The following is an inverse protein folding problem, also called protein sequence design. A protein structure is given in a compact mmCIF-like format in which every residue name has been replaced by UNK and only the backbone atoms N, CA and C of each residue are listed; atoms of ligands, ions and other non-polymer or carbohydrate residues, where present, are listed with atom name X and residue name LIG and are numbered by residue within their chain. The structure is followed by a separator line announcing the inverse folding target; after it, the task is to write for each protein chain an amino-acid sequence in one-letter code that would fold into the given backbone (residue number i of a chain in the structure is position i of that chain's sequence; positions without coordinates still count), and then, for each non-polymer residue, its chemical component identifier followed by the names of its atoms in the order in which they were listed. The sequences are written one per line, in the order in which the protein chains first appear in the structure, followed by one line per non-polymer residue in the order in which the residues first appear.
data_IF_095434013753
#
_entry.id   IF_095434013753
#
_cell.length_a   1.000
_cell.length_b   1.000
_cell.length_c   1.000
_cell.angle_alpha   90.00
_cell.angle_beta   90.00
_cell.angle_gamma   90.00
#
_symmetry.space_group_name_H-M   'P 1'
#
loop_
_entity.id
_entity.type
_entity.pdbx_description
1 polymer ?
#
# COMPACT_ATOMS: atom_id res chain seq x y z
N UNK A 1 1.10 -18.05 0.94
CA UNK A 1 0.76 -17.70 -0.66
C UNK A 1 1.91 -17.35 -1.67
N UNK A 2 2.69 -17.88 -1.45
CA UNK A 2 3.87 -17.46 -2.42
C UNK A 2 3.92 -16.84 -3.62
N UNK A 3 3.86 -15.24 -3.61
CA UNK A 3 3.62 -14.34 -5.28
C UNK A 3 5.50 -13.93 -5.33
N UNK A 4 6.04 -14.29 -6.19
CA UNK A 4 7.06 -13.59 -6.83
C UNK A 4 8.68 -13.07 -5.98
N UNK A 5 9.61 -14.03 -5.74
CA UNK A 5 10.98 -13.27 -5.47
C UNK A 5 11.16 -12.89 -6.62
N UNK A 6 12.14 -11.51 -6.83
CA UNK A 6 12.52 -11.21 -7.85
C UNK A 6 13.11 -12.10 -8.82
N UNK A 7 13.24 -13.31 -9.83
CA UNK A 7 14.11 -13.54 -10.13
C UNK A 7 15.19 -13.04 -11.10
N UNK A 8 16.27 -12.59 -9.87
CA UNK A 8 17.48 -12.70 -10.37
C UNK A 8 18.80 -14.21 -11.13
N UNK A 9 17.77 -14.56 -11.40
CA UNK A 9 18.59 -15.77 -12.02
C UNK A 9 19.09 -15.60 -13.65
N UNK A 10 19.88 -14.86 -13.94
CA UNK A 10 20.63 -15.33 -15.74
C UNK A 10 20.33 -16.95 -15.64
N UNK A 11 19.32 -17.35 -17.04
CA UNK A 11 19.80 -18.41 -18.06
C UNK A 11 19.00 -17.95 -18.69
N UNK A 12 19.59 -17.83 -19.99
CA UNK A 12 18.82 -17.14 -21.52
C UNK A 12 17.07 -17.23 -21.24
N UNK A 13 16.52 -16.76 -21.15
CA UNK A 13 15.03 -16.22 -21.48
C UNK A 13 14.92 -14.90 -20.95
N UNK A 14 14.41 -13.85 -21.29
CA UNK A 14 14.22 -12.12 -21.62
C UNK A 14 13.39 -12.22 -19.93
N UNK A 15 14.40 -12.11 -18.96
CA UNK A 15 13.77 -11.69 -17.21
C UNK A 15 12.40 -10.77 -17.61
N UNK A 16 11.62 -11.00 -16.87
CA UNK A 16 10.12 -10.36 -16.36
C UNK A 16 11.27 -9.36 -15.80
N UNK A 17 11.21 -7.75 -16.46
CA UNK A 17 11.96 -7.05 -15.92
C UNK A 17 11.43 -5.93 -15.26
N UNK A 18 10.44 -6.04 -14.92
CA UNK A 18 9.52 -5.45 -13.56
C UNK A 18 9.29 -6.45 -12.35
N UNK A 19 9.92 -5.17 -11.68
CA UNK A 19 9.72 -5.57 -9.96
C UNK A 19 8.42 -4.34 -9.47
N UNK A 20 7.20 -4.95 -9.37
CA UNK A 20 5.84 -4.76 -9.81
C UNK A 20 5.31 -3.28 -8.64
N UNK A 21 6.18 -3.07 -7.63
CA UNK A 21 5.85 -2.07 -7.26
C UNK A 21 6.88 -0.92 -6.87
N UNK A 22 8.23 -1.48 -6.36
CA UNK A 22 9.56 -0.24 -5.81
C UNK A 22 9.67 -0.15 -7.05
N UNK A 23 9.71 -0.29 -8.08
CA UNK A 23 10.08 0.37 -9.12
C UNK A 23 9.01 1.39 -9.87
N UNK A 24 8.28 1.39 -9.62
CA UNK A 24 6.49 2.03 -10.28
C UNK A 24 7.33 3.39 -9.59
N UNK A 25 7.11 3.78 -8.00
CA UNK A 25 7.58 4.77 -7.43
C UNK A 25 9.10 5.52 -7.44
N UNK A 26 10.00 4.35 -8.20
CA UNK A 26 11.46 5.03 -7.72
C UNK A 26 12.16 5.36 -9.46
N UNK A 27 13.41 6.34 -9.58
CA UNK A 27 13.73 6.61 -10.05
C UNK A 27 15.47 6.88 -10.29
N UNK A 28 16.49 7.55 -10.43
CA UNK A 28 17.77 7.31 -10.64
C UNK A 28 18.08 8.84 -9.04
N UNK A 29 18.63 8.11 -8.02
CA UNK A 29 19.84 6.89 -8.20
C UNK A 29 19.52 5.78 -7.85
N UNK A 30 18.50 5.45 -7.56
CA UNK A 30 18.15 4.03 -6.97
C UNK A 30 17.48 3.07 -8.04
N UNK A 31 17.83 3.45 -9.68
CA UNK A 31 17.59 2.93 -10.98
C UNK A 31 18.14 3.38 -11.62
N UNK A 32 19.13 2.12 -12.08
CA UNK A 32 19.81 2.54 -13.62
C UNK A 32 19.37 2.21 -14.63
N UNK A 33 19.39 2.34 -15.83
CA UNK A 33 20.44 3.12 -16.11
C UNK A 33 19.67 4.82 -16.20
N UNK A 34 20.43 5.89 -15.78
CA UNK A 34 19.71 7.53 -15.48
C UNK A 34 19.21 7.75 -16.74
N UNK A 35 19.33 7.80 -17.89
CA UNK A 35 18.38 8.22 -19.24
C UNK A 35 17.20 7.47 -19.11
N UNK A 36 17.12 6.48 -18.65
CA UNK A 36 15.58 5.81 -18.96
C UNK A 36 15.12 5.93 -17.44
N UNK A 37 15.69 6.24 -16.93
CA UNK A 37 14.80 6.65 -15.14
C UNK A 37 15.20 8.00 -14.19
N UNK A 38 14.86 9.15 -15.48
CA UNK A 38 15.11 10.37 -14.52
C UNK A 38 13.59 10.36 -13.63
N UNK A 39 12.63 9.90 -13.80
CA UNK A 39 11.48 10.32 -13.63
C UNK A 39 10.32 9.05 -13.06
N UNK A 40 10.31 8.68 -12.04
CA UNK A 40 9.32 7.84 -11.44
C UNK A 40 8.11 7.72 -12.30
N UNK A 41 7.55 6.46 -12.68
CA UNK A 41 6.43 5.67 -13.87
C UNK A 41 4.90 6.44 -13.16
N UNK A 42 5.21 6.18 -11.56
CA UNK A 42 4.08 7.20 -10.53
C UNK A 42 4.49 7.70 -9.70
N UNK A 43 3.73 8.72 -9.49
CA UNK A 43 3.19 9.48 -7.93
C UNK A 43 1.88 9.39 -6.94
N UNK A 44 2.02 9.50 -6.35
CA UNK A 44 1.24 9.66 -5.41
C UNK A 44 0.29 11.05 -5.30
N UNK A 45 -0.61 11.04 -5.03
CA UNK A 45 -1.28 12.22 -5.16
C UNK A 45 -0.82 12.92 -4.10
N UNK A 46 -0.79 14.57 -4.41
CA UNK A 46 -0.38 14.88 -2.83
C UNK A 46 -1.40 15.25 -1.47
N UNK A 47 -2.86 15.51 -2.51
CA UNK A 47 -3.71 15.19 -1.66
C UNK A 47 -3.86 14.10 -0.83
N UNK A 48 -3.36 13.07 -1.16
CA UNK A 48 -3.92 11.42 -0.89
C UNK A 48 -2.62 11.28 0.25
N UNK A 49 -1.47 12.23 -0.17
CA UNK A 49 -0.07 11.90 0.89
C UNK A 49 -0.41 13.16 2.17
N UNK A 50 -1.30 14.27 1.63
CA UNK A 50 -1.64 14.85 3.02
C UNK A 50 -2.18 14.16 3.85
N UNK A 51 -2.82 13.62 3.39
CA UNK A 51 -4.29 12.77 4.44
C UNK A 51 -3.45 11.85 4.98
N UNK A 52 -2.54 10.97 4.42
CA UNK A 52 -1.97 10.17 4.76
C UNK A 52 -0.85 10.73 5.89
N UNK A 53 0.05 11.19 5.46
CA UNK A 53 1.26 11.71 6.52
C UNK A 53 0.86 13.59 6.63
N UNK A 54 -0.41 14.12 7.31
CA UNK A 54 -0.07 15.52 7.98
C UNK A 54 0.68 15.40 9.20
N UNK A 55 1.64 14.35 9.56
CA UNK A 55 2.48 14.95 10.30
C UNK A 55 3.58 14.85 9.56
N UNK A 56 4.52 15.98 9.27
CA UNK A 56 5.95 15.85 8.70
C UNK A 56 6.86 15.27 9.43
N UNK A 57 6.81 15.12 10.57
CA UNK A 57 7.36 15.07 11.99
C UNK A 57 7.62 13.19 12.11
N UNK A 58 6.25 12.37 11.35
CA UNK A 58 6.64 11.04 11.02
C UNK A 58 7.95 10.59 11.08
N UNK A 59 8.56 9.77 11.14
CA UNK A 59 10.03 9.37 10.58
C UNK A 59 10.00 8.56 9.46
N UNK A 60 9.08 7.97 9.19
CA UNK A 60 8.45 7.38 7.95
C UNK A 60 8.18 8.34 6.49
N UNK A 61 8.35 9.86 7.23
CA UNK A 61 7.93 10.68 5.96
C UNK A 61 9.45 10.82 5.37
N UNK A 62 10.27 11.12 5.97
CA UNK A 62 11.50 11.20 5.06
C UNK A 62 12.32 9.98 5.06
N UNK A 63 12.29 8.71 6.07
CA UNK A 63 12.56 7.65 5.36
C UNK A 63 12.29 6.95 4.54
N UNK A 64 11.52 7.39 3.89
CA UNK A 64 10.48 5.87 2.57
C UNK A 64 9.76 6.94 1.71
N UNK A 65 10.56 8.31 1.39
CA UNK A 65 9.81 9.60 0.62
C UNK A 65 10.84 10.21 0.41
N UNK A 66 11.04 10.95 -0.88
CA UNK A 66 11.95 11.89 -1.33
C UNK A 66 10.53 12.92 -1.97
N UNK A 67 10.54 14.24 -1.61
CA UNK A 67 9.44 15.09 -2.17
C UNK A 67 8.06 14.51 -2.12
N UNK A 68 7.96 13.81 -0.94
CA UNK A 68 6.19 13.24 -1.31
C UNK A 68 4.85 13.97 -1.74
N UNK A 69 4.99 15.59 -1.10
CA UNK A 69 4.07 16.57 -1.67
C UNK A 69 4.21 16.84 -2.57
N UNK A 70 4.93 16.95 -3.45
CA UNK A 70 5.41 17.95 -4.78
C UNK A 70 4.51 17.65 -5.92
N UNK A 71 3.66 16.71 -5.84
CA UNK A 71 3.14 16.02 -6.97
C UNK A 71 4.49 15.48 -8.68
N UNK A 72 5.15 15.36 -8.32
CA UNK A 72 6.25 15.64 -9.32
C UNK A 72 7.16 14.25 -9.72
N UNK A 73 6.52 13.83 -11.01
CA UNK A 73 7.38 12.82 -11.26
C UNK A 73 8.78 12.47 -11.16
N UNK A 74 9.52 14.03 -11.30
CA UNK A 74 10.96 14.08 -11.26
C UNK A 74 11.69 14.04 -9.90
N UNK A 75 10.92 14.44 -8.72
CA UNK A 75 11.15 14.33 -7.25
C UNK A 75 11.07 13.52 -6.31
N UNK A 76 9.17 13.23 -6.82
CA UNK A 76 8.84 12.21 -6.36
C UNK A 76 9.31 10.76 -5.99
N UNK A 77 9.62 10.44 -4.82
CA UNK A 77 10.71 9.06 -4.89
C UNK A 77 10.14 8.38 -3.67
N UNK A 78 9.01 7.01 -3.27
CA UNK A 78 8.88 6.05 -2.51
C UNK A 78 10.03 4.99 -2.04
N UNK A 79 11.19 5.46 -1.26
CA UNK A 79 12.59 4.54 -1.06
C UNK A 79 12.21 3.36 -0.11
N UNK A 80 10.66 2.94 0.36
CA UNK A 80 10.32 1.98 1.06
C UNK A 80 11.28 0.58 0.45
N UNK A 81 10.91 0.23 -0.53
CA UNK A 81 11.64 -0.63 -1.21
C UNK A 81 12.84 -0.76 -2.21
N UNK A 82 13.27 0.64 -1.82
CA UNK A 82 15.19 1.01 -2.89
C UNK A 82 15.76 0.56 -1.83
N UNK A 83 16.17 0.13 -0.96
CA UNK A 83 17.02 -0.29 0.14
C UNK A 83 17.57 -1.39 -0.03
N UNK A 84 17.41 -1.79 -1.48
CA UNK A 84 18.55 -2.89 -1.11
C UNK A 84 18.92 -3.25 -2.92
N UNK A 85 18.90 -1.74 -3.60
CA UNK A 85 19.33 -1.27 -4.62
C UNK A 85 20.79 -1.40 -4.62
N UNK A 86 21.47 -2.49 -5.38
CA UNK A 86 23.29 -2.45 -5.51
C UNK A 86 22.86 -1.44 -6.69
N UNK A 87 23.64 -0.38 -6.12
CA UNK A 87 24.29 0.65 -7.10
C UNK A 87 25.38 0.30 -6.78
N UNK A 88 26.01 -0.49 -8.10
CA UNK A 88 27.71 -0.93 -8.43
C UNK A 88 27.73 0.22 -9.20
N UNK A 89 28.74 1.39 -8.83
CA UNK A 89 29.47 2.67 -9.60
C UNK A 89 29.93 2.51 -10.50
N UNK A 90 30.32 1.14 -10.44
CA UNK A 90 31.75 0.50 -11.51
C UNK A 90 30.76 -0.07 -12.40
N UNK A 91 29.58 0.10 -12.70
CA UNK A 91 28.49 -0.82 -13.73
C UNK A 91 27.49 0.15 -13.88
N UNK A 92 28.11 1.21 -14.52
CA UNK A 92 26.43 2.21 -15.11
C UNK A 92 25.58 2.07 -16.44
N UNK A 93 25.64 0.24 -16.85
CA UNK A 93 24.96 -0.29 -17.03
C UNK A 93 23.54 -1.86 -16.38
N UNK A 94 24.08 -1.17 -15.37
CA UNK A 94 23.74 -2.17 -13.89
C UNK A 94 21.75 -2.08 -14.15
N UNK A 95 21.40 -2.66 -14.83
CA UNK A 95 20.23 -3.26 -15.22
C UNK A 95 19.15 -3.54 -14.24
N UNK A 96 19.88 -4.08 -13.01
CA UNK A 96 19.02 -5.04 -12.14
C UNK A 96 18.04 -4.64 -11.07
N UNK A 97 16.91 -5.21 -11.12
CA UNK A 97 16.16 -4.42 -10.52
C UNK A 97 16.22 -4.43 -8.99
N UNK A 98 16.07 -3.53 -8.25
CA UNK A 98 16.10 -3.53 -6.73
C UNK A 98 16.11 -4.96 -6.17
N UNK A 99 16.39 -5.25 -5.37
CA UNK A 99 16.29 -6.52 -4.70
C UNK A 99 15.47 -6.35 -3.69
N UNK A 100 13.71 -6.36 -3.73
CA UNK A 100 12.77 -6.27 -2.77
C UNK A 100 12.42 -7.51 -2.01
N UNK A 101 12.66 -7.95 -1.08
CA UNK A 101 11.90 -9.04 -0.46
C UNK A 101 10.10 -8.43 -0.38
N UNK A 102 9.32 -9.15 -0.58
CA UNK A 102 8.24 -9.28 -0.39
C UNK A 102 7.52 -9.48 1.41
N UNK A 103 7.56 -8.55 2.17
CA UNK A 103 6.70 -8.86 3.13
C UNK A 103 5.38 -8.98 3.64
N UNK A 104 4.94 -10.64 3.45
CA UNK A 104 3.96 -11.11 3.86
C UNK A 104 2.98 -10.45 4.71
N UNK A 105 3.79 -10.66 6.32
CA UNK A 105 3.63 -10.51 7.42
C UNK A 105 4.76 -10.11 8.17
N UNK A 106 4.53 -8.87 9.14
CA UNK A 106 5.47 -8.58 9.75
C UNK A 106 5.21 -7.56 11.48
N UNK A 107 5.51 -7.61 12.08
CA UNK A 107 5.10 -7.45 13.71
C UNK A 107 4.34 -6.25 13.88
N UNK A 108 4.85 -5.31 12.94
CA UNK A 108 3.91 -4.03 13.62
C UNK A 108 2.08 -4.17 12.80
N UNK A 109 2.37 -5.22 11.50
CA UNK A 109 0.90 -5.61 11.40
C UNK A 109 0.11 -6.35 12.06
N UNK A 110 0.66 -7.20 12.81
CA UNK A 110 0.33 -7.85 14.06
C UNK A 110 0.00 -7.53 15.20
N UNK A 111 0.70 -5.95 15.50
CA UNK A 111 0.48 -5.04 16.49
C UNK A 111 -0.89 -4.29 16.00
N UNK A 112 -0.88 -3.97 14.69
CA UNK A 112 -2.18 -2.58 14.28
C UNK A 112 -3.38 -3.96 14.30
N UNK A 113 -3.15 -5.06 13.74
CA UNK A 113 -4.57 -6.13 13.66
C UNK A 113 -5.13 -6.18 15.23
N UNK A 114 -3.93 -6.17 16.25
CA UNK A 114 -4.61 -6.63 17.75
C UNK A 114 -5.45 -4.94 18.16
N UNK A 115 -4.61 -3.78 18.24
CA UNK A 115 -5.22 -2.86 17.87
C UNK A 115 -6.32 -2.78 17.81
N UNK A 116 -6.68 -3.12 16.35
CA UNK A 116 -7.83 -2.73 15.65
C UNK A 116 -9.19 -3.88 16.42
N UNK A 117 -8.57 -5.57 16.29
CA UNK A 117 -10.04 -6.25 17.39
C UNK A 117 -10.08 -5.64 18.89
N UNK A 118 -9.30 -4.92 19.33
CA UNK A 118 -9.32 -4.41 20.82
C UNK A 118 -10.36 -3.10 20.49
N UNK A 119 -10.25 -2.60 19.47
CA UNK A 119 -11.00 -1.03 19.26
C UNK A 119 -12.22 -2.21 19.17
N UNK A 120 -12.67 -2.69 18.41
CA UNK A 120 -14.08 -3.42 17.86
C UNK A 120 -14.57 -4.64 19.15
N UNK A 121 -14.15 -4.47 20.36
CA UNK A 121 -14.31 -5.45 21.61
C UNK A 121 -14.36 -3.60 22.53
N UNK A 122 -14.50 -2.68 22.64
CA UNK A 122 -14.43 -1.64 23.05
C UNK A 122 -13.76 -1.49 23.98
N UNK A 123 -12.66 -1.90 23.75
CA UNK A 123 -11.08 -1.88 25.09
C UNK A 123 -10.39 -0.69 24.55
N UNK A 124 -11.12 0.62 24.07
CA UNK A 124 -10.01 1.62 23.81
C UNK A 124 -9.26 1.91 24.61
N UNK A 125 -8.95 1.65 25.47
CA UNK A 125 -7.44 2.21 26.52
C UNK A 125 -6.16 0.73 26.02
N UNK A 126 -6.96 0.15 25.87
CA UNK A 126 -5.39 -1.36 25.15
C UNK A 126 -5.25 -1.27 23.89
N UNK A 127 -6.46 -0.98 23.21
CA UNK A 127 -6.40 -0.12 21.60
C UNK A 127 -5.10 0.82 21.54
N UNK A 128 -5.47 1.91 22.14
CA UNK A 128 -4.11 3.34 22.21
C UNK A 128 -3.40 2.06 22.75
N UNK A 129 -2.96 1.60 23.37
CA UNK A 129 -1.91 1.07 23.97
C UNK A 129 -0.85 0.77 22.21
N UNK A 130 -1.71 -0.31 22.20
CA UNK A 130 -1.29 -1.53 21.00
C UNK A 130 -0.68 0.00 19.61
N UNK A 131 -1.89 0.91 19.34
CA UNK A 131 -0.99 1.56 18.40
C UNK A 131 -0.34 2.57 18.87
N UNK A 132 0.11 2.39 20.12
CA UNK A 132 1.28 3.76 20.69
C UNK A 132 2.26 2.62 20.36
N UNK A 133 2.47 2.09 20.66
CA UNK A 133 3.66 0.48 20.23
C UNK A 133 4.06 1.16 18.42
N UNK A 134 3.46 0.95 17.82
CA UNK A 134 4.05 1.20 16.28
C UNK A 134 4.16 2.98 16.84
N UNK A 135 3.46 3.68 16.57
CA UNK A 135 3.71 5.22 16.40
C UNK A 135 5.19 6.13 17.31
N UNK A 136 5.46 4.88 18.55
CA UNK A 136 6.55 5.24 18.78
C UNK A 136 8.01 5.08 18.32
N UNK A 137 7.86 3.95 17.42
CA UNK A 137 8.79 3.30 16.52
C UNK A 137 9.01 4.40 15.50
N UNK A 138 8.26 5.08 15.14
CA UNK A 138 7.91 6.52 13.92
C UNK A 138 8.38 7.89 14.37
N UNK A 139 8.84 7.78 15.39
CA UNK A 139 8.87 9.20 16.45
C UNK A 139 7.83 10.04 16.31
N UNK A 140 6.37 9.48 16.71
CA UNK A 140 5.45 10.08 16.54
C UNK A 140 5.01 10.38 18.29
N UNK A 141 4.09 11.68 18.70
CA UNK A 141 3.77 11.92 19.99
C UNK A 141 2.45 10.59 19.70
N UNK A 142 2.24 9.96 21.34
CA UNK A 142 1.14 9.02 21.61
C UNK A 142 0.06 9.87 21.19
N UNK A 143 -0.88 8.76 20.77
CA UNK A 143 -2.62 9.14 20.27
C UNK A 143 -3.02 9.48 21.18
N UNK A 144 -3.24 11.06 21.29
CA UNK A 144 -3.72 11.91 21.84
C UNK A 144 -5.09 11.46 22.95
N UNK A 145 -5.72 10.52 22.58
CA UNK A 145 -7.04 9.62 23.06
C UNK A 145 -8.14 10.62 22.68
N UNK A 146 -9.27 10.50 23.36
CA UNK A 146 -10.53 11.48 23.32
C UNK A 146 -10.55 12.38 24.55
N UNK A 147 -9.64 12.95 24.59
CA UNK A 147 -9.52 13.87 24.85
C UNK A 147 -10.17 15.49 24.32
N UNK A 148 -11.12 16.18 25.63
CA UNK A 148 -12.22 17.31 25.40
C UNK A 148 -12.96 17.35 23.86
N UNK A 149 -13.10 18.31 23.26
CA UNK A 149 -13.94 18.16 22.16
C UNK A 149 -14.11 17.42 21.10
N UNK A 150 -12.50 16.94 21.16
CA UNK A 150 -12.35 16.40 19.55
C UNK A 150 -13.20 15.14 20.12
N UNK A 151 -13.63 14.71 19.26
CA UNK A 151 -14.18 12.97 19.21
C UNK A 151 -13.17 12.43 18.48
N UNK A 152 -12.48 12.06 18.65
CA UNK A 152 -11.13 10.83 17.94
C UNK A 152 -11.69 9.63 18.27
N UNK A 153 -12.42 9.01 16.71
CA UNK A 153 -12.50 7.41 16.46
C UNK A 153 -11.35 7.10 16.64
N UNK A 154 -11.01 6.06 17.82
CA UNK A 154 -9.73 5.60 17.93
C UNK A 154 -9.60 4.32 16.57
N UNK A 155 -10.85 3.82 16.05
CA UNK A 155 -10.75 2.82 14.62
C UNK A 155 -10.40 3.28 13.68
N UNK A 156 -11.01 4.42 13.53
CA UNK A 156 -10.21 5.37 12.21
C UNK A 156 -9.26 5.96 12.55
N UNK A 157 -8.68 5.81 13.57
CA UNK A 157 -6.84 6.10 13.29
C UNK A 157 -5.93 5.23 13.57
N UNK A 158 -6.57 4.11 14.26
CA UNK A 158 -5.95 2.58 13.80
C UNK A 158 -6.16 2.48 12.12
N UNK A 159 -6.73 2.70 11.48
CA UNK A 159 -7.34 2.48 10.41
C UNK A 159 -5.97 3.39 9.10
N UNK A 160 -5.99 4.69 9.52
CA UNK A 160 -4.96 5.37 9.01
C UNK A 160 -3.68 4.65 8.91
N UNK A 161 -3.36 4.80 10.69
CA UNK A 161 -2.28 4.28 11.03
C UNK A 161 -1.57 3.06 10.58
N UNK A 162 -2.68 1.93 9.76
CA UNK A 162 -2.54 0.88 9.22
C UNK A 162 -2.17 1.49 7.41
N UNK A 163 -2.74 2.21 7.45
CA UNK A 163 -2.91 2.51 5.86
C UNK A 163 -1.28 3.13 5.93
N UNK A 164 -0.84 4.07 6.59
CA UNK A 164 0.35 4.50 6.95
C UNK A 164 1.78 3.62 6.43
N UNK A 165 1.55 2.69 7.46
CA UNK A 165 2.63 1.40 8.14
C UNK A 165 2.72 0.83 7.21
N UNK A 166 1.93 -0.06 6.23
CA UNK A 166 1.53 -1.58 5.06
C UNK A 166 1.63 -0.36 4.12
N UNK A 167 1.67 0.94 3.59
CA UNK A 167 1.60 1.59 2.41
C UNK A 167 2.57 0.56 1.66
N UNK A 168 2.12 0.41 0.03
CA UNK A 168 2.62 -1.08 -0.73
C UNK A 168 2.95 -1.81 -0.73
N UNK A 169 1.96 -2.36 0.84
CA UNK A 169 2.34 -4.13 0.88
C UNK A 169 1.27 -4.76 0.67
N UNK A 170 0.17 -4.10 0.08
CA UNK A 170 -0.88 -4.94 -0.87
C UNK A 170 -1.98 -5.18 0.15
N UNK A 171 -2.07 -4.70 1.21
CA UNK A 171 -3.36 -4.79 2.30
C UNK A 171 -4.43 -3.81 2.54
N UNK A 172 -4.03 -2.20 1.76
CA UNK A 172 -5.02 -1.17 2.10
C UNK A 172 -6.62 -1.88 1.73
N UNK A 173 -6.53 -2.19 0.48
CA UNK A 173 -7.78 -2.32 -0.29
C UNK A 173 -8.63 -2.92 -0.02
N UNK A 174 -8.03 -4.44 0.79
CA UNK A 174 -9.12 -5.14 1.41
C UNK A 174 -9.40 -4.98 3.06
N UNK A 175 -8.75 -3.60 3.40
CA UNK A 175 -8.82 -3.11 4.75
C UNK A 175 -9.76 -2.16 4.39
N UNK A 176 -9.90 -1.60 3.07
CA UNK A 176 -11.27 -0.57 3.02
C UNK A 176 -12.20 -1.63 2.65
N UNK A 177 -11.89 -2.64 1.61
CA UNK A 177 -13.51 -3.70 1.24
C UNK A 177 -14.14 -4.35 2.88
N UNK A 178 -12.99 -5.09 3.67
CA UNK A 178 -13.74 -5.53 4.83
C UNK A 178 -14.38 -4.96 5.62
N UNK A 179 -14.06 -3.36 6.22
CA UNK A 179 -14.71 -2.55 6.74
C UNK A 179 -15.33 -1.54 6.47
N UNK A 180 -16.10 -1.62 5.01
CA UNK A 180 -17.19 -1.06 3.87
C UNK A 180 -16.41 0.53 3.99
N UNK A 181 -15.14 0.75 4.15
CA UNK A 181 -14.61 1.99 3.69
C UNK A 181 -14.72 2.56 2.64
N UNK A 182 -14.83 1.59 1.78
CA UNK A 182 -14.70 1.51 0.21
C UNK A 182 -16.15 2.26 -0.01
N UNK A 183 -16.78 2.23 0.30
CA UNK A 183 -18.19 3.29 0.17
C UNK A 183 -18.58 4.68 0.57
N UNK A 184 -16.75 5.10 1.40
CA UNK A 184 -16.86 6.62 1.97
C UNK A 184 -16.13 7.24 1.46
N UNK A 185 -16.14 8.18 0.97
CA UNK A 185 -14.92 9.37 -0.01
C UNK A 185 -14.24 9.97 1.11
N UNK A 186 -14.59 9.76 2.37
CA UNK A 186 -13.37 9.85 3.38
C UNK A 186 -12.60 9.25 3.61
N UNK A 187 -12.49 8.16 2.59
CA UNK A 187 -11.28 6.94 2.92
C UNK A 187 -10.93 6.48 1.31
N UNK A 188 -11.46 6.75 0.00
CA UNK A 188 -11.43 6.60 -1.08
C UNK A 188 -12.02 7.55 -2.31
N UNK A 189 -10.81 8.14 -2.86
CA UNK A 189 -11.39 8.85 -3.81
C UNK A 189 -12.43 8.79 -4.78
N UNK A 190 -12.62 7.08 -5.16
CA UNK A 190 -13.66 6.74 -5.82
C UNK A 190 -14.15 5.54 -5.23
N UNK A 191 -15.83 5.87 -4.23
CA UNK A 191 -15.87 5.45 -3.77
C UNK A 191 -17.39 4.32 -4.24
N UNK A 192 -17.36 3.33 -4.25
CA UNK A 192 -18.43 1.98 -4.60
C UNK A 192 -19.69 2.63 -3.84
N UNK A 193 -20.79 2.53 -4.94
CA UNK A 193 -21.97 2.45 -4.51
C UNK A 193 -22.63 1.13 -3.59
N UNK A 194 -23.30 1.57 -3.11
CA UNK A 194 -23.77 0.46 -2.03
C UNK A 194 -24.25 -0.79 -3.08
N UNK A 195 -25.27 -0.54 -4.50
CA UNK A 195 -25.78 -1.63 -5.32
C UNK A 195 -24.37 -1.94 -5.74
N UNK A 196 -23.12 -1.58 -6.87
CA UNK A 196 -22.03 -1.88 -6.95
C UNK A 196 -21.35 -2.92 -5.67
N UNK A 197 -21.19 -2.36 -4.89
CA UNK A 197 -20.41 -3.56 -3.69
C UNK A 197 -20.93 -4.67 -3.29
N UNK A 198 -22.94 -4.70 -2.99
CA UNK A 198 -23.57 -5.81 -3.29
C UNK A 198 -23.76 -7.03 -4.77
N UNK A 199 -23.52 -6.66 -5.66
CA UNK A 199 -23.11 -6.89 -7.06
C UNK A 199 -21.73 -7.67 -7.33
N UNK A 200 -20.55 -7.47 -5.80
CA UNK A 200 -19.45 -7.59 -6.07
C UNK A 200 -18.33 -7.07 -6.83
N UNK A 201 -18.54 -5.90 -6.79
CA UNK A 201 -17.43 -5.02 -7.70
C UNK A 201 -16.25 -4.59 -7.29
N UNK A 202 -15.72 -5.23 -5.71
CA UNK A 202 -14.91 -5.04 -4.93
C UNK A 202 -13.90 -6.63 -5.71
N UNK A 203 -14.76 -7.35 -6.04
CA UNK A 203 -13.94 -8.66 -6.60
C UNK A 203 -12.85 -8.56 -8.14
N UNK A 204 -12.65 -9.43 -8.73
CA UNK A 204 -11.97 -9.41 -10.21
C UNK A 204 -12.64 -9.94 -10.63
N UNK A 205 -12.98 -9.98 -12.30
CA UNK A 205 -14.26 -10.47 -13.09
C UNK A 205 -13.81 -12.09 -12.94
N UNK A 206 -14.48 -12.86 -13.17
CA UNK A 206 -14.59 -14.43 -13.21
C UNK A 206 -14.41 -14.66 -15.03
N UNK A 207 -13.03 -15.46 -15.56
CA UNK A 207 -13.39 -15.25 -17.47
C UNK A 207 -14.53 -16.04 -17.76
N UNK A 208 -15.08 -16.09 -18.35
CA UNK A 208 -16.34 -16.73 -19.25
C UNK A 208 -15.79 -17.98 -19.75
N UNK A 209 -14.68 -17.94 -19.74
CA UNK A 209 -13.90 -19.38 -20.44
C UNK A 209 -13.84 -20.51 -19.11
N UNK A 210 -13.92 -20.03 -18.04
CA UNK A 210 -14.37 -21.03 -17.17
C UNK A 210 -15.33 -21.61 -17.03
N UNK A 211 -16.42 -21.36 -17.63
CA UNK A 211 -18.16 -21.79 -17.38
C UNK A 211 -17.50 -23.00 -18.31
N UNK A 212 -16.58 -23.08 -19.22
CA UNK A 212 -16.93 -23.77 -20.20
C UNK A 212 -16.46 -25.81 -19.44
N UNK A 213 -15.92 -25.61 -18.82
CA UNK A 213 -15.54 -27.02 -17.86
C UNK A 213 -16.12 -27.28 -16.42
N UNK A 214 -16.68 -25.83 -15.79
CA UNK A 214 -17.35 -25.96 -14.62
C UNK A 214 -18.58 -25.30 -14.58
N UNK A 215 -20.08 -26.19 -15.32
CA UNK A 215 -21.01 -25.38 -15.63
C UNK A 215 -21.96 -25.32 -14.21
N UNK A 216 -21.42 -25.67 -13.35
CA UNK A 216 -22.46 -25.27 -11.72
C UNK A 216 -21.35 -23.87 -11.31
N UNK A 217 -20.20 -22.90 -11.83
CA UNK A 217 -19.53 -21.93 -11.31
C UNK A 217 -20.32 -20.54 -11.62
N UNK A 218 -20.81 -19.98 -10.78
CA UNK A 218 -21.57 -18.74 -11.19
C UNK A 218 -20.48 -17.43 -11.20
N UNK A 219 -20.72 -16.58 -12.24
CA UNK A 219 -20.20 -15.28 -12.53
C UNK A 219 -20.20 -14.15 -11.53
N UNK A 220 -19.27 -13.28 -10.99
CA UNK A 220 -19.53 -12.27 -10.09
C UNK A 220 -20.87 -11.18 -10.60
N UNK A 221 -22.25 -11.16 -10.10
CA UNK A 221 -22.93 -9.82 -11.25
C UNK A 221 -22.93 -8.85 -11.40
N UNK A 222 -21.77 -8.23 -10.77
CA UNK A 222 -21.37 -6.53 -11.42
C UNK A 222 -20.45 -6.65 -12.46
N UNK A 223 -19.97 -7.57 -12.66
CA UNK A 223 -19.29 -7.92 -14.32
C UNK A 223 -19.49 -8.62 -15.27
N UNK A 224 -20.75 -8.98 -15.27
CA UNK A 224 -21.61 -9.58 -16.36
C UNK A 224 -22.32 -8.31 -17.42
N UNK A 225 -22.21 -8.88 -18.67
CA UNK A 225 -22.60 -8.03 -19.71
C UNK A 225 -21.25 -6.26 -19.54
N UNK A 226 -20.21 -6.35 -18.59
CA UNK A 226 -19.81 -5.07 -19.19
C UNK A 226 -18.53 -5.24 -20.27
N UNK A 227 -18.55 -6.04 -20.72
CA UNK A 227 -18.02 -6.45 -22.40
C UNK A 227 -16.38 -6.40 -21.54
N UNK A 228 -15.46 -7.16 -20.67
CA UNK A 228 -14.55 -7.47 -20.41
C UNK A 228 -14.45 -9.16 -21.25
#
# INVERSE_FOLDING_TARGET
FELYSPFNYTTSGNPIRYAPIGETFIHFPYRLPEYDWRQSPAVITEAYMMKLFPDVTDGRYARWFDSPMDQNSSTFQMKKFAGNTIIDSSDPFNIRNPESSYLLMRYSDIILLRAEALAELERVSEAADALNEVRKLRLLTEWPGATGDTQTDIKKDIFWERAKELIGEGTHYFDLVRTKRVLNREFTDNPLTPDKFNRGAWTWPINPDALANNQRMVLNTYWIGTGF
#
